data_IF_669111965907
#
_entry.id   IF_669111965907
#
_cell.length_a   1.000
_cell.length_b   1.000
_cell.length_c   1.000
_cell.angle_alpha   90.00
_cell.angle_beta   90.00
_cell.angle_gamma   90.00
#
_symmetry.space_group_name_H-M   'P 1'
#
loop_
_entity.id
_entity.type
_entity.pdbx_description
1 polymer ?
#
# COMPACT_ATOMS: atom_id res chain seq x y z
N UNK A 1 70.83 21.38 31.13
CA UNK A 1 69.51 21.11 31.55
C UNK A 1 68.44 21.75 30.60
N UNK A 2 67.55 20.84 30.66
CA UNK A 2 66.89 21.22 29.70
C UNK A 2 64.82 20.52 29.93
N UNK A 3 64.26 20.53 30.65
CA UNK A 3 63.06 20.05 31.21
C UNK A 3 62.12 19.93 30.07
N UNK A 4 61.80 19.16 29.65
CA UNK A 4 60.54 18.00 28.85
C UNK A 4 59.51 18.03 29.12
N UNK A 5 58.76 19.33 29.22
CA UNK A 5 57.34 18.86 29.95
C UNK A 5 55.96 18.20 29.03
N UNK A 6 55.77 17.17 29.78
CA UNK A 6 54.85 16.32 29.11
C UNK A 6 53.42 16.94 29.45
N UNK A 7 52.63 16.81 28.67
CA UNK A 7 51.23 17.75 28.31
C UNK A 7 50.38 16.07 28.16
N UNK A 8 49.91 15.80 29.32
CA UNK A 8 48.85 14.74 29.41
C UNK A 8 47.11 14.99 29.07
N UNK A 9 46.72 14.78 27.73
CA UNK A 9 45.87 15.30 27.71
C UNK A 9 44.69 13.91 28.42
N UNK A 10 44.61 14.90 29.25
CA UNK A 10 42.84 14.07 30.09
C UNK A 10 41.83 14.18 29.10
N UNK A 11 41.72 13.20 28.37
CA UNK A 11 40.40 12.77 27.94
C UNK A 11 38.70 12.86 28.61
N UNK A 12 38.31 13.55 29.13
CA UNK A 12 37.35 14.20 29.98
C UNK A 12 36.03 13.71 28.73
N UNK A 13 35.57 11.64 28.66
CA UNK A 13 34.47 11.43 27.93
C UNK A 13 33.47 12.31 28.69
N UNK A 14 32.78 13.08 28.34
CA UNK A 14 31.49 13.00 28.66
C UNK A 14 30.38 12.08 28.06
N UNK A 15 30.55 10.57 28.41
CA UNK A 15 29.52 9.92 28.02
C UNK A 15 28.55 9.93 29.26
N UNK A 16 27.84 11.06 29.02
CA UNK A 16 26.54 10.88 29.81
C UNK A 16 25.75 9.88 28.67
N UNK A 17 25.53 8.92 28.91
CA UNK A 17 24.54 7.94 28.29
C UNK A 17 22.99 8.21 28.63
N UNK A 18 22.67 9.62 27.67
CA UNK A 18 20.84 9.69 27.70
C UNK A 18 20.52 8.37 27.20
N UNK A 19 19.95 8.19 28.38
CA UNK A 19 18.60 7.17 28.15
C UNK A 19 17.95 7.05 27.42
N UNK A 20 17.71 6.84 26.33
CA UNK A 20 16.80 7.12 25.19
C UNK A 20 15.45 6.89 25.63
N UNK A 21 14.55 7.74 26.42
CA UNK A 21 13.52 7.50 26.65
C UNK A 21 12.48 6.46 25.59
N UNK A 22 12.76 6.31 24.37
CA UNK A 22 12.19 5.55 23.29
C UNK A 22 12.80 4.81 22.81
N UNK A 23 13.19 3.56 22.21
CA UNK A 23 14.48 2.07 22.10
C UNK A 23 14.51 3.61 20.55
N UNK A 24 15.80 3.51 20.29
CA UNK A 24 16.06 4.51 19.11
C UNK A 24 15.27 5.67 18.68
N UNK A 25 14.74 6.16 19.54
CA UNK A 25 14.35 7.66 19.22
C UNK A 25 13.09 7.44 18.07
N UNK A 26 12.24 5.97 18.23
CA UNK A 26 11.23 5.47 17.25
C UNK A 26 11.92 5.96 15.95
N UNK A 27 12.83 5.14 15.74
CA UNK A 27 13.65 5.60 14.36
C UNK A 27 12.83 7.11 13.09
N UNK A 28 12.77 7.86 14.29
CA UNK A 28 11.95 9.34 13.80
C UNK A 28 10.75 8.55 12.77
N UNK A 29 10.12 7.37 12.85
CA UNK A 29 9.01 7.02 11.82
C UNK A 29 7.74 6.93 12.83
N UNK A 30 7.86 7.86 14.41
CA UNK A 30 6.88 7.12 15.20
C UNK A 30 6.69 8.18 16.33
N UNK A 31 5.75 8.16 17.23
CA UNK A 31 5.70 9.09 18.47
C UNK A 31 6.01 8.25 19.54
N UNK A 32 7.08 8.85 20.37
CA UNK A 32 7.51 8.54 21.80
C UNK A 32 6.14 8.78 22.80
N UNK A 33 5.66 7.34 23.31
CA UNK A 33 4.28 6.93 24.43
C UNK A 33 4.68 8.02 25.72
N UNK A 34 6.12 8.62 26.37
CA UNK A 34 6.42 8.98 27.44
C UNK A 34 7.95 9.61 27.14
N UNK A 35 7.71 11.04 26.37
CA UNK A 35 9.15 11.38 26.00
C UNK A 35 10.33 11.78 27.25
N UNK A 36 9.53 12.01 28.73
CA UNK A 36 10.29 12.77 29.45
C UNK A 36 10.15 12.27 30.71
N UNK A 37 9.86 10.44 30.02
CA UNK A 37 9.61 9.45 31.66
C UNK A 37 11.11 9.16 31.76
N UNK A 38 11.95 9.15 32.91
CA UNK A 38 12.99 8.36 33.46
C UNK A 38 12.99 6.35 33.37
N UNK A 39 11.32 6.07 32.93
CA UNK A 39 10.73 4.69 33.38
C UNK A 39 11.33 3.69 32.34
N UNK A 40 11.59 2.79 32.61
CA UNK A 40 11.17 1.68 31.12
C UNK A 40 10.21 1.26 30.62
N UNK A 41 9.30 1.69 30.83
CA UNK A 41 8.24 1.41 29.83
C UNK A 41 7.29 2.48 29.04
N UNK A 42 8.52 3.21 28.60
CA UNK A 42 7.95 4.41 27.30
C UNK A 42 7.85 3.39 25.91
N UNK A 43 7.27 3.64 25.15
CA UNK A 43 6.96 2.69 23.70
C UNK A 43 7.34 3.47 22.68
N UNK A 44 7.38 3.12 21.52
CA UNK A 44 6.96 3.55 20.22
C UNK A 44 5.49 3.38 19.52
N UNK A 45 4.89 4.10 19.14
CA UNK A 45 3.84 4.05 18.79
C UNK A 45 4.03 4.87 16.90
N UNK A 46 4.41 3.98 16.36
CA UNK A 46 5.09 3.79 14.72
C UNK A 46 3.56 4.85 14.15
N UNK A 47 4.43 5.32 12.87
CA UNK A 47 3.59 5.76 11.67
C UNK A 47 3.41 4.49 11.26
N UNK A 48 2.00 5.12 10.25
CA UNK A 48 1.65 4.30 9.26
C UNK A 48 2.84 3.69 8.46
N UNK A 49 2.69 1.82 8.36
CA UNK A 49 3.31 1.19 7.04
C UNK A 49 4.80 1.31 7.67
N UNK A 50 5.01 1.31 9.06
CA UNK A 50 6.44 1.09 10.08
C UNK A 50 6.15 0.16 10.93
N UNK A 51 6.68 -0.55 11.50
CA UNK A 51 6.33 -1.62 13.15
C UNK A 51 8.06 -1.70 13.51
N UNK A 52 7.80 -2.35 14.50
CA UNK A 52 8.81 -2.58 15.52
C UNK A 52 8.97 -2.03 16.65
N UNK A 53 9.82 -2.29 17.65
CA UNK A 53 9.83 -1.98 18.91
C UNK A 53 10.21 -0.34 19.21
N UNK A 54 11.16 0.06 17.77
CA UNK A 54 11.76 1.51 17.83
C UNK A 54 10.99 1.99 16.60
N UNK A 55 10.14 1.38 15.51
CA UNK A 55 9.54 1.91 14.55
C UNK A 55 10.53 1.43 13.27
N UNK A 56 11.52 0.21 13.00
CA UNK A 56 12.47 0.10 12.15
C UNK A 56 12.43 -0.54 11.33
N UNK A 57 11.11 -1.62 11.54
CA UNK A 57 10.55 -2.38 10.47
C UNK A 57 9.17 -1.81 9.28
N UNK A 58 9.48 -2.19 8.27
CA UNK A 58 9.08 -1.83 7.31
C UNK A 58 8.00 -2.72 6.62
N UNK A 59 6.31 -2.39 6.75
CA UNK A 59 5.68 -3.12 6.24
C UNK A 59 5.93 -3.84 4.66
N UNK A 60 5.90 -5.00 4.24
CA UNK A 60 5.54 -5.23 2.87
C UNK A 60 4.31 -5.05 2.07
N UNK A 61 4.36 -4.79 0.95
CA UNK A 61 3.37 -5.08 -0.06
C UNK A 61 3.22 -6.29 0.21
N UNK A 62 0.82 -6.36 0.50
CA UNK A 62 0.28 -7.48 0.82
C UNK A 62 -0.74 -7.78 -0.33
N UNK A 63 -1.29 -8.52 -1.05
CA UNK A 63 -2.15 -8.69 -2.20
C UNK A 63 -2.34 -10.31 -1.73
N UNK A 64 -3.31 -10.63 -2.57
CA UNK A 64 -4.36 -12.01 -2.69
C UNK A 64 -3.07 -13.02 -3.04
N UNK A 65 -2.99 -14.19 -2.33
CA UNK A 65 -2.70 -15.61 -2.86
C UNK A 65 -3.47 -15.80 -4.39
N UNK A 66 -3.28 -15.83 -5.66
CA UNK A 66 -3.61 -16.31 -6.95
C UNK A 66 -3.90 -17.91 -7.17
N UNK A 67 -3.33 -18.64 -6.07
CA UNK A 67 -3.44 -19.93 -6.06
C UNK A 67 -4.66 -20.62 -4.84
N UNK A 68 -5.26 -19.31 -3.81
CA UNK A 68 -6.44 -19.41 -3.43
C UNK A 68 -7.49 -19.21 -3.97
N UNK A 69 -8.26 -20.25 -4.83
CA UNK A 69 -9.28 -20.32 -5.79
C UNK A 69 -10.74 -19.96 -4.90
N UNK A 70 -11.76 -19.59 -5.99
CA UNK A 70 -12.95 -19.50 -5.31
C UNK A 70 -13.05 -18.76 -3.96
N UNK A 71 -12.44 -17.85 -3.54
CA UNK A 71 -12.25 -16.42 -2.44
C UNK A 71 -13.22 -15.55 -2.97
N UNK A 72 -14.26 -14.79 -1.62
CA UNK A 72 -14.93 -13.47 -2.20
C UNK A 72 -14.10 -12.56 -1.23
N UNK A 73 -14.99 -11.39 -2.04
CA UNK A 73 -14.80 -10.42 -1.51
C UNK A 73 -14.89 -10.04 0.19
N UNK A 74 -14.38 -9.07 0.85
CA UNK A 74 -15.00 -8.53 2.07
C UNK A 74 -16.51 -8.02 2.34
N UNK A 75 -17.64 -7.89 2.50
CA UNK A 75 -18.64 -7.18 2.84
C UNK A 75 -19.36 -7.11 4.12
N UNK A 76 -19.34 -5.69 4.29
CA UNK A 76 -19.99 -4.77 5.27
C UNK A 76 -21.82 -4.78 4.67
N UNK A 77 -22.74 -5.04 5.80
CA UNK A 77 -24.13 -4.70 5.49
C UNK A 77 -23.73 -3.02 6.66
N UNK A 78 -24.65 -2.10 5.45
CA UNK A 78 -24.60 -0.74 6.40
C UNK A 78 -26.39 -0.36 6.01
N UNK A 79 -27.08 -0.59 7.45
CA UNK A 79 -28.07 -0.04 7.44
C UNK A 79 -28.07 1.09 7.82
N UNK A 80 -28.84 1.58 7.52
CA UNK A 80 -29.66 3.37 7.82
C UNK A 80 -31.09 3.31 7.97
N UNK A 81 -31.05 3.73 9.20
CA UNK A 81 -32.86 4.04 9.72
C UNK A 81 -33.11 5.60 10.21
N UNK A 82 -34.27 6.08 9.54
CA UNK A 82 -34.87 7.43 10.10
C UNK A 82 -35.34 7.01 11.45
N UNK A 83 -35.43 6.98 12.58
CA UNK A 83 -36.48 6.68 13.63
C UNK A 83 -38.54 6.77 13.25
N UNK A 84 -38.28 7.75 12.75
CA UNK A 84 -39.67 7.64 12.58
C UNK A 84 -40.08 7.90 10.43
N UNK A 85 -38.94 7.02 10.19
CA UNK A 85 -39.67 6.76 8.39
C UNK A 85 -39.97 7.89 7.48
N UNK A 86 -39.13 8.81 7.74
CA UNK A 86 -39.30 9.85 7.17
C UNK A 86 -37.74 10.01 5.75
N UNK A 87 -37.67 10.81 5.21
CA UNK A 87 -36.23 11.01 4.21
C UNK A 87 -35.18 11.06 5.03
N UNK A 88 -34.14 10.93 5.06
CA UNK A 88 -32.93 10.93 5.91
C UNK A 88 -32.28 12.19 5.43
N UNK A 89 -32.24 13.12 5.89
CA UNK A 89 -31.57 14.61 5.15
C UNK A 89 -30.61 14.22 6.65
N UNK A 90 -28.68 14.54 5.65
CA UNK A 90 -27.75 14.70 6.38
C UNK A 90 -26.60 14.34 6.17
N UNK A 91 -25.45 13.82 7.00
CA UNK A 91 -24.20 13.07 6.05
C UNK A 91 -24.13 12.05 6.82
N UNK A 92 -23.12 11.04 6.69
CA UNK A 92 -22.96 9.73 7.40
C UNK A 92 -21.76 9.28 7.32
N UNK A 93 -21.11 9.59 8.75
CA UNK A 93 -19.37 9.42 8.86
C UNK A 93 -19.12 7.46 8.78
N UNK A 94 -18.96 7.13 8.07
CA UNK A 94 -18.06 6.16 7.53
C UNK A 94 -16.74 5.99 7.85
N UNK A 95 -16.21 5.04 9.00
CA UNK A 95 -14.55 5.11 9.37
C UNK A 95 -14.17 2.98 8.89
N UNK A 96 -13.26 2.98 8.67
CA UNK A 96 -12.20 2.25 8.67
C UNK A 96 -10.76 2.22 9.55
N UNK A 97 -10.47 1.43 10.27
CA UNK A 97 -9.10 1.18 11.15
C UNK A 97 -8.57 2.97 11.35
N UNK A 98 -9.38 3.92 12.03
CA UNK A 98 -9.06 5.52 12.44
C UNK A 98 -9.31 6.41 11.44
N UNK A 99 -9.62 6.38 9.77
CA UNK A 99 -9.83 7.16 9.15
C UNK A 99 -11.15 6.81 8.69
N UNK A 100 -11.90 7.93 7.96
CA UNK A 100 -13.27 7.87 7.90
C UNK A 100 -13.43 9.23 6.83
N UNK A 101 -15.07 8.75 6.07
CA UNK A 101 -15.03 9.68 4.93
C UNK A 101 -16.59 9.94 5.17
N UNK A 102 -16.77 10.87 4.49
CA UNK A 102 -18.76 11.14 4.84
C UNK A 102 -19.20 10.78 3.53
N UNK A 103 -20.34 9.96 3.98
CA UNK A 103 -21.42 9.59 2.93
C UNK A 103 -22.71 10.41 2.94
N UNK A 104 -22.95 11.21 1.88
CA UNK A 104 -24.14 11.92 1.62
C UNK A 104 -25.43 11.17 1.81
N UNK A 105 -26.44 12.01 2.38
CA UNK A 105 -27.62 11.42 2.34
C UNK A 105 -28.58 10.05 1.64
N UNK A 106 -28.74 11.37 0.32
CA UNK A 106 -28.81 10.56 -0.55
C UNK A 106 -27.42 9.61 -1.45
N UNK A 107 -27.55 8.76 -1.03
CA UNK A 107 -26.15 7.75 -1.07
C UNK A 107 -26.80 6.90 -2.71
N UNK A 108 -26.10 6.96 -3.43
CA UNK A 108 -26.28 5.87 -4.76
C UNK A 108 -24.80 5.11 -4.58
N UNK A 109 -25.04 4.14 -5.21
CA UNK A 109 -24.01 3.05 -5.97
C UNK A 109 -22.50 3.80 -6.16
N UNK A 110 -22.67 4.43 -6.96
CA UNK A 110 -21.16 4.96 -7.80
C UNK A 110 -20.54 6.10 -6.58
N UNK A 111 -21.47 6.59 -5.78
CA UNK A 111 -21.25 7.61 -5.22
C UNK A 111 -20.53 6.86 -3.12
N UNK A 112 -21.17 6.28 -3.36
CA UNK A 112 -20.67 5.36 -2.12
C UNK A 112 -19.60 5.05 -2.50
N UNK A 113 -19.33 3.78 -3.40
CA UNK A 113 -18.06 3.02 -3.86
C UNK A 113 -17.27 4.25 -4.06
N UNK A 114 -17.11 5.20 -4.76
CA UNK A 114 -15.73 6.30 -4.25
C UNK A 114 -15.20 6.77 -3.40
N UNK A 115 -17.28 7.49 -2.56
CA UNK A 115 -16.32 7.50 -1.22
C UNK A 115 -15.26 7.03 -0.56
N UNK A 116 -15.94 5.06 -0.14
CA UNK A 116 -14.92 4.21 0.38
C UNK A 116 -13.92 4.35 -0.21
N UNK A 117 -13.72 3.83 -1.61
CA UNK A 117 -12.55 3.95 -2.15
C UNK A 117 -11.40 5.43 -2.42
N UNK A 118 -11.86 6.43 -1.26
CA UNK A 118 -10.86 7.23 -1.25
C UNK A 118 -10.00 7.01 0.22
N UNK A 119 -10.70 6.01 0.86
CA UNK A 119 -9.95 5.44 2.74
C UNK A 119 -8.57 5.09 1.91
N UNK A 120 -7.78 5.63 2.52
CA UNK A 120 -6.10 5.49 2.50
C UNK A 120 -6.15 3.41 2.19
N UNK A 121 -6.41 3.08 3.24
CA UNK A 121 -6.29 1.36 3.11
C UNK A 121 -7.58 0.65 2.37
N UNK A 122 -8.47 1.12 1.44
CA UNK A 122 -9.61 0.82 0.45
C UNK A 122 -8.70 1.22 -0.85
N UNK A 123 -8.27 0.30 -1.58
CA UNK A 123 -7.81 0.79 -3.37
C UNK A 123 -9.25 0.41 -3.78
N UNK A 124 -10.02 -0.01 -4.17
CA UNK A 124 -11.40 -0.58 -4.82
C UNK A 124 -12.37 -0.66 -3.67
N UNK A 125 -13.57 -0.05 -3.37
CA UNK A 125 -14.82 -0.53 -3.02
C UNK A 125 -16.06 -0.49 -3.96
N UNK A 126 -16.98 -1.43 -4.02
CA UNK A 126 -18.01 -1.42 -4.44
C UNK A 126 -19.35 -1.20 -3.68
N UNK A 127 -20.58 -0.53 -4.13
CA UNK A 127 -22.09 -0.26 -3.39
C UNK A 127 -23.12 -1.33 -3.95
N UNK A 128 -23.88 -1.71 -3.49
CA UNK A 128 -25.01 -1.90 -4.09
C UNK A 128 -26.53 -1.63 -3.09
N UNK A 129 -27.49 -1.70 -3.49
CA UNK A 129 -28.36 -1.21 -2.57
C UNK A 129 -28.98 -3.02 -2.44
N UNK A 130 -29.64 -2.72 -0.89
CA UNK A 130 -30.54 -3.81 -0.09
C UNK A 130 -32.14 -3.45 0.44
N UNK A 131 -32.59 -4.47 0.87
CA UNK A 131 -33.94 -4.01 1.29
C UNK A 131 -33.41 -2.78 2.63
N UNK A 132 -32.97 -2.82 3.54
CA UNK A 132 -32.33 -2.51 4.45
C UNK A 132 -31.39 -1.33 4.73
N UNK A 133 -30.95 -1.06 3.40
CA UNK A 133 -29.51 -0.11 3.26
C UNK A 133 -28.79 -0.35 2.13
N UNK A 134 -27.25 -0.98 2.47
CA UNK A 134 -26.34 -0.71 1.47
C UNK A 134 -25.50 -2.04 1.34
N UNK A 135 -24.95 -2.77 0.78
CA UNK A 135 -23.86 -3.69 1.19
C UNK A 135 -23.00 -3.27 0.41
N UNK A 136 -21.39 -2.98 1.34
CA UNK A 136 -20.44 -2.55 0.97
C UNK A 136 -19.39 -3.69 0.98
N UNK A 137 -18.98 -3.27 -0.67
CA UNK A 137 -18.08 -4.62 -0.88
C UNK A 137 -16.64 -3.98 -0.87
N UNK A 138 -15.61 -4.65 -0.96
CA UNK A 138 -14.31 -3.71 -0.62
C UNK A 138 -13.92 -5.25 -1.29
N UNK A 139 -13.81 -5.23 -2.79
CA UNK A 139 -13.19 -5.32 -4.15
C UNK A 139 -11.72 -5.75 -4.26
N UNK A 140 -10.69 -4.83 -3.45
CA UNK A 140 -9.06 -4.78 -3.44
C UNK A 140 -8.67 -3.63 -2.00
N UNK A 141 -8.17 -4.39 -1.26
CA UNK A 141 -7.59 -3.81 -0.38
C UNK A 141 -6.07 -3.14 -0.95
N UNK A 142 -5.75 -1.85 -0.17
CA UNK A 142 -4.72 -1.09 -0.36
C UNK A 142 -3.29 -1.75 -0.75
N UNK A 143 -2.49 -2.29 -1.72
CA UNK A 143 -1.40 -3.33 -1.77
C UNK A 143 -0.44 -2.52 -1.25
N UNK A 144 0.09 -1.64 -1.18
CA UNK A 144 1.82 -0.58 -0.97
C UNK A 144 1.84 -0.58 0.86
N UNK A 145 2.50 -1.01 1.51
CA UNK A 145 3.05 -0.80 3.15
C UNK A 145 2.27 1.14 3.50
N UNK A 146 1.05 1.62 2.68
CA UNK A 146 0.44 2.71 3.16
C UNK A 146 -0.64 2.37 3.82
N UNK A 147 -0.42 2.44 5.18
CA UNK A 147 -0.84 3.02 6.24
C UNK A 147 -1.91 2.18 7.37
N UNK A 148 -1.91 0.92 7.42
CA UNK A 148 -2.56 0.32 8.67
C UNK A 148 -1.52 0.10 10.02
N UNK A 149 -1.85 0.84 10.82
CA UNK A 149 -1.22 0.52 12.27
C UNK A 149 -1.50 -1.02 12.80
N UNK A 150 -2.59 -1.49 12.02
CA UNK A 150 -3.15 -3.13 12.10
C UNK A 150 -3.29 -3.32 10.74
N UNK A 151 -2.31 -3.97 10.05
CA UNK A 151 -2.27 -4.77 9.14
C UNK A 151 -3.46 -6.08 9.13
N UNK A 152 -4.33 -5.67 8.33
CA UNK A 152 -5.65 -6.94 8.40
C UNK A 152 -5.03 -8.30 7.28
N UNK A 153 -5.18 -9.43 7.19
CA UNK A 153 -5.19 -10.92 6.84
C UNK A 153 -5.99 -10.70 5.20
N UNK A 154 -6.90 -9.70 5.12
CA UNK A 154 -8.09 -9.25 3.84
C UNK A 154 -9.61 -9.75 5.09
N UNK A 155 -9.42 -10.20 5.80
CA UNK A 155 -11.09 -9.83 6.90
C UNK A 155 -10.95 -9.12 8.25
N UNK A 156 -10.96 -7.94 8.08
CA UNK A 156 -10.75 -6.90 9.10
C UNK A 156 -11.99 -7.69 10.12
N UNK A 157 -11.88 -7.16 11.67
CA UNK A 157 -12.97 -7.90 12.43
C UNK A 157 -14.16 -6.33 12.47
N UNK A 158 -15.42 -7.04 12.34
CA UNK A 158 -16.44 -5.80 12.33
C UNK A 158 -15.89 -4.51 13.42
N UNK A 159 -15.61 -4.89 14.24
CA UNK A 159 -14.97 -3.51 15.35
C UNK A 159 -14.22 -2.66 14.97
N UNK A 160 -13.35 -2.97 13.86
CA UNK A 160 -12.23 -1.81 12.85
C UNK A 160 -13.60 -1.50 12.29
N UNK A 161 -14.22 -1.46 11.78
CA UNK A 161 -15.44 -0.56 11.39
C UNK A 161 -16.41 0.03 11.66
N UNK A 162 -16.48 1.43 12.12
CA UNK A 162 -17.24 2.68 12.70
C UNK A 162 -18.34 3.08 11.82
N UNK A 163 -19.46 3.58 12.23
CA UNK A 163 -20.47 4.07 11.47
C UNK A 163 -21.17 5.10 12.77
N UNK A 164 -21.31 6.80 12.45
CA UNK A 164 -21.97 7.25 13.28
C UNK A 164 -22.38 8.50 12.63
N UNK A 165 -23.66 8.72 12.15
CA UNK A 165 -24.27 10.08 12.12
C UNK A 165 -24.00 11.18 12.64
N UNK A 166 -23.83 12.14 11.40
CA UNK A 166 -23.13 13.06 11.40
C UNK A 166 -24.15 14.53 10.70
N UNK A 167 -24.34 15.36 11.70
CA UNK A 167 -25.19 16.15 11.63
C UNK A 167 -25.13 17.73 12.14
N UNK A 168 -24.25 18.69 11.48
CA UNK A 168 -25.04 20.07 12.18
C UNK A 168 -26.00 20.65 11.86
N UNK A 169 -26.83 20.57 12.35
CA UNK A 169 -28.67 20.94 11.78
C UNK A 169 -29.61 20.98 12.06
N UNK A 170 -30.32 21.94 12.31
CA UNK A 170 -32.01 21.16 13.16
C UNK A 170 -32.99 20.30 12.94
N UNK A 171 -32.05 19.15 12.38
CA UNK A 171 -33.03 17.62 12.09
C UNK A 171 -33.56 17.14 13.04
N UNK A 172 -35.02 17.17 12.71
CA UNK A 172 -35.61 16.75 14.46
C UNK A 172 -35.38 15.07 14.48
N UNK A 173 -34.71 14.53 13.49
CA UNK A 173 -34.70 12.74 13.18
C UNK A 173 -33.42 12.91 12.72
N UNK A 174 -31.88 12.21 13.59
CA UNK A 174 -30.60 11.49 13.88
C UNK A 174 -30.89 10.04 13.29
N UNK A 175 -30.51 9.95 11.64
CA UNK A 175 -30.50 8.68 11.03
C UNK A 175 -29.56 7.85 12.38
N UNK A 176 -30.08 6.53 12.13
CA UNK A 176 -29.28 5.97 13.12
C UNK A 176 -28.69 4.93 12.02
N UNK A 177 -26.94 4.20 12.31
CA UNK A 177 -26.50 3.59 11.44
C UNK A 177 -25.88 2.25 12.17
N UNK A 178 -25.93 0.92 11.35
CA UNK A 178 -25.52 0.10 11.87
C UNK A 178 -24.66 -0.48 10.81
N UNK A 179 -23.63 -1.43 11.38
CA UNK A 179 -22.66 -2.21 10.64
C UNK A 179 -23.16 -3.76 11.04
N UNK A 180 -23.23 -4.53 9.69
CA UNK A 180 -23.30 -5.92 10.27
C UNK A 180 -22.52 -6.87 8.75
N UNK A 181 -21.83 -8.04 9.52
CA UNK A 181 -20.77 -8.96 8.48
C UNK A 181 -21.85 -9.19 7.41
N UNK A 182 -21.84 -8.90 6.50
CA UNK A 182 -22.63 -9.76 5.10
C UNK A 182 -21.30 -10.86 4.21
N UNK A 183 -20.39 -10.93 4.72
CA UNK A 183 -19.59 -11.95 3.88
C UNK A 183 -18.48 -11.52 4.89
N UNK A 184 -18.19 -12.53 5.74
CA UNK A 184 -16.71 -12.51 6.71
C UNK A 184 -16.29 -13.82 6.69
N UNK A 185 -16.25 -14.96 5.92
CA UNK A 185 -16.26 -16.47 5.71
C UNK A 185 -15.62 -16.60 3.99
N UNK A 186 -14.61 -17.24 3.82
CA UNK A 186 -13.71 -17.58 2.60
C UNK A 186 -13.45 -16.28 1.50
N UNK A 187 -12.94 -14.68 2.84
CA UNK A 187 -12.90 -14.01 2.36
C UNK A 187 -11.55 -13.84 2.25
N UNK A 188 -11.17 -13.20 0.53
CA UNK A 188 -9.58 -13.02 -0.35
C UNK A 188 -8.56 -12.83 0.54
N UNK A 189 -7.32 -13.29 0.57
CA UNK A 189 -6.32 -13.06 1.71
C UNK A 189 -6.19 -11.46 1.14
N UNK A 190 -5.09 -11.05 2.04
CA UNK A 190 -4.41 -9.74 2.07
C UNK A 190 -2.73 -10.13 3.14
N UNK A 191 -2.28 -10.80 2.02
CA UNK A 191 -0.92 -11.76 3.14
C UNK A 191 0.02 -10.81 2.60
N UNK A 192 1.00 -10.78 3.41
CA UNK A 192 2.79 -9.96 3.19
C UNK A 192 3.08 -10.87 1.48
N UNK A 193 3.86 -9.84 0.78
CA UNK A 193 4.33 -10.66 -0.38
C UNK A 193 3.08 -11.82 -1.06
N UNK A 194 1.97 -11.99 -1.04
CA UNK A 194 0.91 -12.89 -1.20
C UNK A 194 1.59 -14.19 -1.02
N UNK A 195 1.66 -14.72 -0.49
CA UNK A 195 2.99 -15.91 0.90
C UNK A 195 3.54 -16.34 -0.50
N UNK A 196 4.21 -15.57 -1.63
CA UNK A 196 4.82 -15.82 -2.76
C UNK A 196 6.13 -15.17 -2.60
N UNK A 197 6.58 -14.57 -1.70
CA UNK A 197 8.10 -13.59 -1.82
C UNK A 197 8.45 -13.49 -0.11
N UNK A 198 9.80 -13.37 0.25
CA UNK A 198 10.14 -13.28 1.49
C UNK A 198 10.51 -11.73 1.43
N UNK A 199 9.80 -11.11 2.82
CA UNK A 199 9.20 -9.73 3.13
C UNK A 199 10.96 -9.29 3.80
N UNK A 200 11.58 -8.34 3.12
CA UNK A 200 12.61 -8.04 3.77
C UNK A 200 12.13 -6.38 4.64
N UNK A 201 12.08 -6.53 5.63
CA UNK A 201 11.88 -5.47 6.73
C UNK A 201 12.43 -4.30 6.65
N UNK A 202 13.71 -4.59 6.42
CA UNK A 202 14.44 -2.90 6.15
C UNK A 202 14.09 -2.21 5.32
N UNK A 203 13.61 -2.92 4.10
CA UNK A 203 13.46 -1.88 2.90
C UNK A 203 11.77 -2.23 2.58
N UNK A 204 10.81 -2.86 3.14
CA UNK A 204 9.50 -3.14 2.97
C UNK A 204 9.29 -3.59 1.85
N UNK A 205 10.31 -4.15 0.90
CA UNK A 205 10.25 -4.59 -0.15
C UNK A 205 10.66 -6.41 -0.39
N UNK A 206 9.38 -6.88 -1.17
CA UNK A 206 9.27 -8.11 -1.20
C UNK A 206 10.39 -8.83 -2.38
N UNK A 207 10.65 -10.06 -2.16
CA UNK A 207 11.78 -10.58 -2.97
C UNK A 207 11.01 -11.92 -3.65
N UNK A 208 10.50 -11.61 -4.56
CA UNK A 208 9.67 -12.80 -5.30
C UNK A 208 10.09 -13.84 -5.41
N UNK A 209 9.45 -14.86 -5.20
CA UNK A 209 10.08 -16.56 -5.65
C UNK A 209 9.88 -16.21 -7.44
N UNK A 210 10.79 -17.35 -7.82
CA UNK A 210 11.18 -17.63 -9.25
C UNK A 210 9.08 -17.81 -9.86
N UNK A 211 8.94 -17.16 -11.06
CA UNK A 211 7.46 -17.02 -11.51
C UNK A 211 6.38 -16.23 -10.91
N UNK A 212 7.04 -15.81 -9.83
CA UNK A 212 6.06 -14.62 -9.25
C UNK A 212 6.46 -13.17 -9.16
N UNK A 213 5.54 -12.18 -9.47
CA UNK A 213 6.04 -10.86 -9.97
C UNK A 213 5.38 -9.74 -9.33
N UNK A 214 5.09 -8.56 -9.24
CA UNK A 214 4.89 -7.19 -8.87
C UNK A 214 5.42 -6.97 -7.70
N UNK A 215 5.08 -6.04 -7.23
CA UNK A 215 5.24 -5.40 -6.04
C UNK A 215 5.22 -6.17 -4.85
N UNK A 216 4.13 -6.97 -4.45
CA UNK A 216 3.57 -7.80 -3.83
C UNK A 216 3.54 -9.36 -3.99
N UNK A 217 4.41 -9.90 -5.25
CA UNK A 217 4.31 -11.51 -5.73
C UNK A 217 2.93 -11.64 -5.97
N UNK A 218 1.96 -11.47 -6.19
CA UNK A 218 0.60 -11.11 -6.72
C UNK A 218 0.18 -12.22 -8.05
N UNK A 219 1.20 -12.26 -8.80
CA UNK A 219 0.77 -12.09 -9.68
C UNK A 219 1.80 -13.71 -10.66
N UNK A 220 1.25 -14.80 -11.28
CA UNK A 220 2.47 -16.15 -11.75
C UNK A 220 1.66 -16.08 -13.26
N UNK A 221 1.04 -15.59 -14.00
CA UNK A 221 0.45 -15.49 -15.17
C UNK A 221 1.27 -14.92 -16.05
N UNK A 222 2.10 -16.64 -16.35
CA UNK A 222 3.03 -16.10 -17.42
C UNK A 222 2.58 -16.05 -19.51
N UNK A 223 1.51 -15.55 -19.99
CA UNK A 223 0.43 -15.33 -20.58
C UNK A 223 0.01 -13.62 -20.83
N UNK A 224 0.40 -12.71 -20.16
CA UNK A 224 0.24 -10.89 -20.29
C UNK A 224 0.99 -10.71 -20.36
N UNK A 225 1.02 -9.27 -20.47
CA UNK A 225 1.96 -8.41 -21.23
C UNK A 225 2.64 -8.41 -19.73
N UNK A 226 3.90 -8.45 -19.81
CA UNK A 226 4.62 -8.59 -18.43
C UNK A 226 5.46 -7.07 -17.48
N UNK A 227 4.89 -5.64 -18.61
CA UNK A 227 5.78 -4.51 -18.44
C UNK A 227 4.65 -4.02 -19.48
N UNK A 228 3.77 -2.74 -18.66
CA UNK A 228 3.02 -2.07 -19.87
C UNK A 228 3.77 -0.43 -19.52
N UNK A 229 4.47 0.03 -20.65
CA UNK A 229 4.60 1.44 -20.08
C UNK A 229 3.13 2.50 -21.16
N UNK A 230 2.32 2.87 -20.69
CA UNK A 230 1.43 3.82 -20.98
C UNK A 230 1.29 5.42 -19.79
N UNK A 231 0.96 6.47 -21.07
CA UNK A 231 0.65 7.51 -20.90
C UNK A 231 -1.09 7.53 -20.89
N UNK A 232 -1.66 7.89 -19.64
CA UNK A 232 -2.89 8.21 -19.42
C UNK A 232 -3.60 9.38 -19.41
N UNK A 233 -2.37 10.43 -20.40
CA UNK A 233 -3.33 12.06 -20.76
C UNK A 233 -3.52 11.63 -21.88
N UNK A 234 -5.03 12.81 -22.63
CA UNK A 234 -5.04 13.12 -23.74
C UNK A 234 -4.25 13.86 -24.27
N UNK A 235 -3.37 14.63 -23.89
CA UNK A 235 -2.43 16.00 -24.15
C UNK A 235 -1.04 15.38 -23.85
N UNK A 236 -0.71 14.07 -24.44
CA UNK A 236 0.84 13.41 -23.90
C UNK A 236 1.77 13.99 -25.38
N UNK A 237 2.99 14.29 -24.64
CA UNK A 237 4.27 15.05 -25.60
C UNK A 237 5.28 14.85 -24.59
N UNK A 238 5.79 13.84 -25.06
CA UNK A 238 7.34 13.18 -24.30
C UNK A 238 7.82 11.89 -24.95
N UNK A 239 8.47 11.37 -24.18
CA UNK A 239 9.41 9.65 -24.52
C UNK A 239 8.64 9.17 -23.86
N UNK A 240 8.21 7.71 -23.97
CA UNK A 240 7.52 6.79 -22.86
C UNK A 240 8.46 6.01 -22.18
N UNK A 241 9.42 5.28 -23.14
CA UNK A 241 10.79 5.12 -22.81
C UNK A 241 12.27 5.29 -23.53
N UNK A 242 12.56 6.37 -22.55
CA UNK A 242 14.43 7.16 -22.96
C UNK A 242 15.44 6.33 -22.37
N UNK A 243 16.14 5.43 -22.93
CA UNK A 243 17.50 5.29 -22.97
C UNK A 243 18.95 5.87 -23.19
N UNK A 244 18.92 6.37 -21.97
CA UNK A 244 20.92 6.98 -22.42
C UNK A 244 21.88 6.67 -21.51
N UNK A 245 23.14 6.91 -22.09
CA UNK A 245 24.23 6.21 -21.56
C UNK A 245 25.24 7.65 -21.58
N UNK A 246 25.69 7.85 -20.18
CA UNK A 246 26.95 8.81 -20.24
C UNK A 246 28.06 8.93 -20.79
N UNK A 247 28.61 8.26 -20.99
CA UNK A 247 29.25 8.02 -21.88
C UNK A 247 29.05 8.28 -23.66
N UNK A 248 30.31 8.25 -24.33
CA UNK A 248 30.06 8.30 -25.88
C UNK A 248 29.83 7.22 -26.34
N UNK A 249 28.99 7.27 -27.51
CA UNK A 249 28.49 6.14 -28.91
C UNK A 249 29.38 5.39 -29.19
N UNK A 250 29.11 3.83 -28.54
CA UNK A 250 30.30 3.04 -28.86
C UNK A 250 29.95 1.86 -29.23
N UNK A 251 30.23 0.59 -30.33
CA UNK A 251 29.81 -0.53 -30.50
C UNK A 251 30.57 -1.54 -29.07
N UNK A 252 30.68 -1.21 -27.80
CA UNK A 252 31.24 -1.63 -26.42
C UNK A 252 29.51 -2.21 -25.79
N UNK A 253 28.60 -1.31 -25.58
CA UNK A 253 27.60 -1.80 -25.26
C UNK A 253 26.30 -1.54 -25.73
N UNK A 254 25.15 -2.31 -25.44
CA UNK A 254 23.59 -2.06 -25.85
C UNK A 254 22.66 -0.75 -25.24
N UNK A 255 21.70 -0.32 -25.85
CA UNK A 255 20.56 0.25 -25.07
C UNK A 255 19.59 -0.74 -24.60
N UNK A 256 18.88 -1.56 -25.73
CA UNK A 256 18.19 -2.41 -26.07
C UNK A 256 18.34 -4.27 -26.15
N UNK A 257 18.55 -5.27 -25.38
CA UNK A 257 18.59 -6.39 -25.80
C UNK A 257 17.40 -7.19 -25.71
N UNK A 258 16.94 -7.68 -26.18
CA UNK A 258 15.66 -8.81 -26.29
C UNK A 258 16.27 -9.67 -26.48
N UNK A 259 15.92 -10.95 -26.06
CA UNK A 259 16.56 -12.27 -26.67
C UNK A 259 14.73 -13.27 -26.38
N UNK A 260 15.15 -14.73 -27.36
CA UNK A 260 14.20 -15.33 -26.84
C UNK A 260 15.16 -16.85 -26.50
N UNK A 261 14.41 -17.34 -25.59
CA UNK A 261 15.08 -18.47 -25.00
C UNK A 261 15.14 -19.58 -25.54
N UNK A 262 16.22 -20.41 -26.33
CA UNK A 262 16.15 -21.55 -26.85
C UNK A 262 16.80 -21.11 -28.47
N UNK A 263 16.52 -19.97 -28.97
CA UNK A 263 17.25 -19.22 -29.89
C UNK A 263 19.11 -18.56 -29.64
N UNK A 264 19.90 -19.14 -30.35
CA UNK A 264 21.68 -18.65 -30.00
C UNK A 264 21.27 -16.97 -30.90
N UNK A 265 20.87 -15.97 -29.44
CA UNK A 265 21.39 -14.48 -30.06
C UNK A 265 20.06 -14.14 -29.64
N UNK A 266 20.48 -12.35 -29.92
CA UNK A 266 19.03 -11.62 -29.78
C UNK A 266 18.29 -11.53 -31.18
N UNK A 267 16.87 -11.22 -30.74
CA UNK A 267 15.72 -11.35 -31.69
C UNK A 267 15.53 -10.00 -32.27
N UNK A 268 15.76 -8.61 -31.32
CA UNK A 268 16.31 -7.63 -31.01
C UNK A 268 17.17 -6.72 -30.62
N UNK A 269 18.32 -5.94 -31.36
CA UNK A 269 19.16 -5.55 -29.92
C UNK A 269 19.55 -4.00 -31.10
N UNK A 270 19.73 -2.45 -29.70
CA UNK A 270 19.92 -1.72 -30.16
C UNK A 270 21.24 -1.14 -29.37
N UNK A 271 22.74 -1.53 -30.11
CA UNK A 271 23.79 -0.72 -29.95
C UNK A 271 24.16 0.70 -29.38
N UNK A 272 25.03 0.83 -28.52
CA UNK A 272 25.21 2.41 -27.72
C UNK A 272 25.82 2.96 -29.26
N UNK A 273 26.45 2.60 -30.16
CA UNK A 273 27.18 3.60 -31.55
C UNK A 273 25.29 3.43 -32.68
N UNK A 274 24.18 2.97 -32.05
CA UNK A 274 22.97 3.52 -32.81
C UNK A 274 22.71 2.05 -34.09
N UNK A 275 23.27 1.18 -33.93
CA UNK A 275 22.62 -0.40 -34.68
C UNK A 275 22.03 -1.02 -34.30
N UNK A 276 21.44 -1.39 -34.99
CA UNK A 276 19.93 -1.54 -35.01
C UNK A 276 19.64 -3.46 -35.32
N UNK A 277 19.52 -4.33 -34.53
CA UNK A 277 19.53 -5.79 -35.71
C UNK A 277 17.83 -6.18 -34.88
N UNK A 278 17.69 -6.33 -35.73
CA UNK A 278 16.42 -6.96 -35.51
C UNK A 278 16.14 -8.74 -36.23
N UNK A 279 15.89 -9.86 -35.58
CA UNK A 279 15.99 -11.29 -36.62
C UNK A 279 14.26 -11.44 -36.69
N UNK A 280 14.39 -11.73 -38.62
CA UNK A 280 13.46 -12.30 -38.91
C UNK A 280 11.66 -10.71 -39.32
N UNK A 281 13.04 -10.07 -40.10
CA UNK A 281 12.25 -8.77 -40.85
C UNK A 281 11.06 -9.73 -42.18
N UNK A 282 10.43 -10.38 -42.15
CA UNK A 282 9.16 -10.29 -42.41
C UNK A 282 8.08 -9.14 -41.44
N UNK A 283 7.16 -8.42 -42.22
CA UNK A 283 5.63 -8.23 -41.54
C UNK A 283 4.73 -9.15 -41.13
N UNK A 284 4.53 -8.80 -39.77
CA UNK A 284 3.45 -10.05 -39.06
C UNK A 284 2.40 -9.12 -39.55
N UNK A 285 1.41 -9.89 -40.39
CA UNK A 285 0.28 -9.42 -40.86
C UNK A 285 -0.39 -9.77 -39.56
N UNK A 286 -1.72 -9.04 -38.90
CA UNK A 286 -2.43 -9.87 -37.68
C UNK A 286 -3.91 -10.35 -38.26
#
# INVERSE_FOLDING_TARGET
>A
MGRRRAFAFVAVGLGAAVRAACPAHCNFRGYCSAPDATLSTSFCICQPGVTGAACEQIHCPRGDDPLTQNQVSRAIALTVTAPTGGEVDGRLRFGFLGESVLLPAVLDAATCGRAISSLPTVQKASCSQTTDGWLVTFDEWAPAPVDAHAPHGGNPALGTFECESTLPGDAWDVPQCTLKDAVASNVREHAPCSNHGDCDLATGKCRCRAGWRRDACDDNKDADTLQLYRSEGPFYSGTILGLEAKRAASPDFHYLRVGAGGRGGDVLAVRGDGHIRAAGAAAFDD
#
